data_IF_476573991898
#
_entry.id   IF_476573991898
#
_cell.length_a   1.000
_cell.length_b   1.000
_cell.length_c   1.000
_cell.angle_alpha   90.00
_cell.angle_beta   90.00
_cell.angle_gamma   90.00
#
_symmetry.space_group_name_H-M   'P 1'
#
loop_
_entity.id
_entity.type
_entity.pdbx_description
1 polymer ?
#
# COMPACT_ATOMS: atom_id res chain seq x y z
N UNK A 1 -18.14 3.55 -0.91
CA UNK A 1 -18.65 2.45 -0.54
C UNK A 1 -17.52 1.60 0.01
N UNK A 2 -16.04 1.49 -0.91
CA UNK A 2 -15.59 0.01 -0.26
C UNK A 2 -14.52 0.42 1.23
N UNK A 3 -14.55 1.63 0.84
CA UNK A 3 -13.90 1.97 2.50
C UNK A 3 -14.66 2.31 3.59
N UNK A 4 -15.87 1.87 3.84
CA UNK A 4 -17.47 2.17 4.63
C UNK A 4 -17.03 0.12 4.48
N UNK A 5 -17.26 -0.80 3.61
CA UNK A 5 -17.18 -2.12 4.01
C UNK A 5 -15.87 -2.58 4.17
N UNK A 6 -14.78 -2.26 3.61
CA UNK A 6 -13.67 -2.44 4.54
C UNK A 6 -13.36 -1.92 6.10
N UNK A 7 -14.43 -0.93 6.56
CA UNK A 7 -14.30 -0.44 7.97
C UNK A 7 -15.32 -1.43 8.47
N UNK A 8 -16.20 -1.76 7.99
CA UNK A 8 -17.52 -3.16 8.54
C UNK A 8 -16.32 -4.17 9.10
N UNK A 9 -16.01 -4.55 7.83
CA UNK A 9 -15.43 -5.99 8.27
C UNK A 9 -13.86 -5.86 8.91
N UNK A 10 -13.16 -4.53 9.05
CA UNK A 10 -12.04 -4.71 9.45
C UNK A 10 -12.51 -4.34 11.66
N UNK A 11 -13.49 -3.68 11.57
CA UNK A 11 -13.72 -3.79 13.01
C UNK A 11 -14.65 -5.01 13.32
N UNK A 12 -15.28 -5.61 13.05
CA UNK A 12 -16.08 -6.71 13.32
C UNK A 12 -15.08 -8.08 13.36
N UNK A 13 -14.28 -7.96 12.49
CA UNK A 13 -13.62 -8.96 11.96
C UNK A 13 -12.15 -8.73 12.37
N UNK A 14 -11.32 -8.22 11.49
CA UNK A 14 -10.22 -8.39 10.93
C UNK A 14 -9.11 -7.81 12.22
N UNK A 15 -9.35 -6.71 12.73
CA UNK A 15 -8.77 -6.49 13.75
C UNK A 15 -8.65 -7.23 15.03
N UNK A 16 -9.74 -8.04 15.53
CA UNK A 16 -10.09 -9.37 16.38
C UNK A 16 -9.04 -10.35 15.71
N UNK A 17 -9.23 -10.49 14.71
CA UNK A 17 -8.25 -11.40 13.75
C UNK A 17 -6.65 -11.37 14.30
N UNK A 18 -6.26 -10.06 13.81
CA UNK A 18 -4.94 -9.68 13.67
C UNK A 18 -4.39 -9.59 15.06
N UNK A 19 -5.45 -8.88 16.09
CA UNK A 19 -4.82 -8.35 17.17
C UNK A 19 -5.79 -9.00 18.47
N UNK A 20 -6.17 -9.55 18.00
CA UNK A 20 -7.04 -9.90 19.51
C UNK A 20 -8.12 -9.47 20.20
N UNK A 21 -8.19 -8.12 19.75
CA UNK A 21 -8.92 -6.95 20.37
C UNK A 21 -10.39 -6.75 19.58
N UNK A 22 -11.09 -6.36 20.42
CA UNK A 22 -12.67 -6.12 20.00
C UNK A 22 -13.03 -5.07 20.44
N UNK A 23 -14.21 -3.91 20.28
CA UNK A 23 -14.91 -3.16 20.79
C UNK A 23 -16.07 -3.10 21.48
N UNK A 24 -16.63 -4.21 21.89
CA UNK A 24 -17.90 -4.09 22.69
C UNK A 24 -17.86 -3.87 23.74
N UNK A 25 -17.02 -3.48 24.77
CA UNK A 25 -17.15 -2.32 25.80
C UNK A 25 -17.94 -1.51 25.96
N UNK A 26 -17.89 -0.52 27.04
CA UNK A 26 -18.76 0.30 27.25
C UNK A 26 -17.77 1.68 26.75
N UNK A 27 -18.35 2.69 25.94
CA UNK A 27 -17.45 3.90 25.85
C UNK A 27 -16.55 4.66 26.35
N UNK A 28 -16.87 4.12 27.71
CA UNK A 28 -16.02 4.88 28.50
C UNK A 28 -14.62 4.33 28.83
N UNK A 29 -14.76 2.55 28.76
CA UNK A 29 -13.62 1.65 29.01
C UNK A 29 -12.78 1.95 27.54
N UNK A 30 -13.34 2.18 26.28
CA UNK A 30 -12.81 2.20 25.14
C UNK A 30 -11.98 3.55 25.16
N UNK A 31 -12.52 4.70 26.00
CA UNK A 31 -12.02 6.02 25.53
C UNK A 31 -11.46 6.11 26.84
N UNK A 32 -9.98 5.35 27.90
CA UNK A 32 -9.11 4.99 28.60
C UNK A 32 -7.97 5.22 28.05
N UNK A 33 -7.05 5.74 28.32
CA UNK A 33 -5.78 6.27 28.03
C UNK A 33 -5.94 6.50 27.03
N UNK A 34 -7.11 7.44 26.68
CA UNK A 34 -7.10 8.61 25.84
C UNK A 34 -7.58 7.96 24.18
N UNK A 35 -7.53 6.69 24.31
CA UNK A 35 -8.20 6.03 23.56
C UNK A 35 -7.14 6.03 22.33
N UNK A 36 -6.33 5.31 22.86
CA UNK A 36 -4.68 4.85 22.07
C UNK A 36 -5.20 3.81 21.20
N UNK A 37 -5.59 2.67 21.91
CA UNK A 37 -6.23 1.30 21.03
C UNK A 37 -7.09 2.05 19.80
N UNK A 38 -8.23 2.71 20.15
CA UNK A 38 -8.46 3.04 18.82
C UNK A 38 -8.16 4.04 17.65
N UNK A 39 -7.41 4.39 18.14
CA UNK A 39 -6.27 5.54 17.11
C UNK A 39 -5.58 4.25 16.26
N UNK A 40 -4.82 3.42 17.03
CA UNK A 40 -3.95 2.21 16.51
C UNK A 40 -4.97 1.77 15.79
N UNK A 41 -6.15 1.10 15.98
CA UNK A 41 -7.13 0.68 15.12
C UNK A 41 -7.52 1.44 14.09
N UNK A 42 -8.04 2.42 13.82
CA UNK A 42 -8.11 3.83 12.99
C UNK A 42 -6.90 3.73 11.98
N UNK A 43 -5.73 3.73 12.51
CA UNK A 43 -4.30 3.56 11.58
C UNK A 43 -4.25 2.29 10.64
N UNK A 44 -4.41 1.42 11.38
CA UNK A 44 -4.04 -0.06 10.71
C UNK A 44 -5.55 -0.38 9.99
N UNK A 45 -6.73 0.45 10.18
CA UNK A 45 -7.94 0.11 9.31
C UNK A 45 -7.23 1.06 7.83
N UNK A 46 -6.69 2.07 7.96
CA UNK A 46 -6.13 3.00 6.78
C UNK A 46 -5.11 1.91 5.94
N UNK A 47 -4.79 0.96 6.83
CA UNK A 47 -3.64 0.29 5.87
C UNK A 47 -4.83 -0.76 4.98
N UNK A 48 -5.43 -1.16 5.95
CA UNK A 48 -6.00 -2.64 5.37
C UNK A 48 -7.28 -1.92 4.00
N UNK A 49 -7.83 -1.08 4.42
CA UNK A 49 -8.71 -0.48 3.09
C UNK A 49 -7.74 0.33 1.96
N UNK A 50 -6.33 0.04 1.99
CA UNK A 50 -5.91 0.65 0.93
C UNK A 50 -5.28 -0.43 -0.44
N UNK A 51 -5.44 -1.93 0.37
CA UNK A 51 -5.43 -2.90 0.11
C UNK A 51 -6.82 -3.10 -1.41
N UNK A 52 -7.60 -3.19 -0.72
CA UNK A 52 -9.05 -2.99 -1.74
C UNK A 52 -8.89 -1.89 -2.92
N UNK A 53 -8.51 -0.89 -2.45
CA UNK A 53 -8.06 0.18 -3.41
C UNK A 53 -7.04 0.50 -4.12
N UNK A 54 -6.35 -0.61 -3.89
CA UNK A 54 -5.06 -0.77 -5.18
C UNK A 54 -5.64 -1.61 -6.27
N UNK A 55 -6.39 -2.69 -5.72
CA UNK A 55 -6.93 -3.89 -6.77
C UNK A 55 -7.88 -3.28 -7.36
N UNK A 56 -8.74 -2.11 -6.79
CA UNK A 56 -10.12 -1.25 -7.68
C UNK A 56 -9.51 -0.75 -8.97
N UNK A 57 -8.67 0.14 -8.45
CA UNK A 57 -7.40 0.47 -9.47
C UNK A 57 -7.37 0.21 -10.45
N UNK A 58 -6.88 -1.16 -10.91
CA UNK A 58 -6.38 -1.92 -11.59
C UNK A 58 -7.04 -2.24 -12.49
N UNK A 59 -8.16 -2.80 -11.62
CA UNK A 59 -9.98 -3.66 -11.84
C UNK A 59 -10.82 -2.63 -12.84
N UNK A 60 -10.62 -1.08 -12.36
CA UNK A 60 -11.53 -0.11 -13.52
C UNK A 60 -12.26 -0.49 -14.61
N UNK A 61 -13.52 -0.46 -14.69
CA UNK A 61 -13.97 -0.12 -16.24
C UNK A 61 -14.17 -1.54 -16.94
N UNK A 62 -14.12 -2.86 -16.03
CA UNK A 62 -14.95 -3.89 -16.61
C UNK A 62 -15.14 -4.84 -15.28
N UNK A 63 -14.66 -4.10 -14.06
CA UNK A 63 -15.00 -5.30 -12.43
C UNK A 63 -16.75 -4.61 -12.08
N UNK A 64 -17.32 -5.74 -12.15
CA UNK A 64 -19.04 -5.59 -11.38
C UNK A 64 -18.69 -4.93 -10.03
N UNK A 65 -19.49 -3.70 -9.57
CA UNK A 65 -19.43 -3.53 -8.21
C UNK A 65 -19.96 -4.54 -7.32
N UNK A 66 -20.77 -4.96 -7.37
CA UNK A 66 -21.02 -6.01 -6.16
C UNK A 66 -20.07 -6.96 -6.16
N UNK A 67 -19.70 -7.81 -6.84
CA UNK A 67 -18.41 -8.67 -6.44
C UNK A 67 -16.93 -8.02 -6.03
N UNK A 68 -16.74 -6.96 -6.80
CA UNK A 68 -15.81 -5.94 -5.93
C UNK A 68 -16.36 -5.80 -4.20
N UNK A 69 -17.09 -5.36 -4.09
CA UNK A 69 -17.48 -5.15 -2.36
C UNK A 69 -17.12 -6.34 -1.54
N UNK A 70 -18.00 -7.47 -1.80
CA UNK A 70 -18.06 -8.66 -1.30
C UNK A 70 -16.54 -8.93 -1.34
N UNK A 71 -15.47 -8.94 -2.58
CA UNK A 71 -13.89 -9.32 -2.23
C UNK A 71 -13.56 -8.33 -1.27
N UNK A 72 -13.41 -6.95 -1.05
CA UNK A 72 -12.89 -6.34 -0.38
C UNK A 72 -13.53 -6.82 1.22
N UNK A 73 -14.66 -7.02 1.18
CA UNK A 73 -14.89 -7.81 2.77
C UNK A 73 -14.09 -8.96 3.03
N UNK A 74 -13.94 -9.88 2.64
CA UNK A 74 -13.43 -11.05 2.50
C UNK A 74 -11.78 -10.93 2.56
N UNK A 75 -11.14 -9.49 1.78
CA UNK A 75 -10.07 -9.54 1.75
C UNK A 75 -9.43 -8.64 3.47
N UNK A 76 -10.45 -7.57 3.59
CA UNK A 76 -10.23 -7.03 4.62
C UNK A 76 -11.07 -7.52 5.99
N UNK A 77 -11.73 -8.57 6.15
CA UNK A 77 -12.65 -9.25 7.14
C UNK A 77 -11.44 -10.46 7.71
N UNK A 78 -10.78 -10.89 6.43
CA UNK A 78 -9.89 -12.30 7.04
C UNK A 78 -8.70 -12.22 6.49
N UNK A 79 -8.63 -12.30 4.95
CA UNK A 79 -7.15 -12.89 4.50
C UNK A 79 -6.07 -11.41 4.92
N UNK A 80 -6.02 -10.15 5.06
CA UNK A 80 -5.37 -9.35 4.96
C UNK A 80 -5.01 -9.20 6.56
N UNK A 81 -5.92 -9.20 7.67
CA UNK A 81 -5.81 -9.29 8.80
C UNK A 81 -4.91 -10.64 9.48
N UNK A 82 -5.07 -11.52 8.58
CA UNK A 82 -4.01 -12.73 9.14
C UNK A 82 -3.11 -12.47 8.83
N UNK A 83 -2.46 -11.99 7.57
CA UNK A 83 -1.16 -12.08 7.44
C UNK A 83 -0.91 -11.12 8.14
N UNK A 84 -1.34 -9.30 8.02
CA UNK A 84 -0.77 -8.21 9.54
C UNK A 84 -0.39 -8.80 10.42
N UNK A 85 -1.37 -10.02 11.00
CA UNK A 85 -1.48 -10.75 12.51
C UNK A 85 0.14 -11.56 12.40
N UNK A 86 0.32 -12.39 11.75
CA UNK A 86 1.46 -12.95 11.36
C UNK A 86 3.20 -12.18 11.28
N UNK A 87 2.84 -10.94 10.56
CA UNK A 87 4.08 -10.10 10.39
C UNK A 87 4.08 -8.76 11.34
N UNK A 88 3.05 -8.05 12.05
CA UNK A 88 2.71 -7.16 12.94
C UNK A 88 2.47 -7.81 14.18
N UNK A 89 1.91 -8.49 14.59
CA UNK A 89 1.48 -8.96 15.91
C UNK A 89 2.26 -10.51 16.59
N UNK A 90 2.89 -10.91 15.51
CA UNK A 90 3.66 -12.19 16.14
C UNK A 90 3.15 -13.35 16.15
N UNK A 91 1.76 -13.49 15.19
CA UNK A 91 1.09 -14.52 15.63
C UNK A 91 1.68 -15.96 14.59
N UNK A 92 0.81 -16.81 15.56
CA UNK A 92 1.69 -18.44 15.09
C UNK A 92 3.18 -18.84 15.01
N UNK A 93 4.03 -17.90 15.87
CA UNK A 93 5.79 -17.97 16.23
C UNK A 93 6.29 -17.86 14.83
N UNK A 94 5.72 -16.98 13.45
CA UNK A 94 6.42 -17.22 12.21
C UNK A 94 7.67 -15.95 12.59
N UNK A 95 7.77 -15.03 12.99
CA UNK A 95 8.74 -13.78 13.46
C UNK A 95 10.20 -15.02 14.29
N UNK A 96 9.65 -15.69 15.03
CA UNK A 96 10.64 -16.90 15.52
C UNK A 96 11.05 -17.70 15.19
N UNK A 97 10.56 -18.03 14.20
CA UNK A 97 10.69 -19.22 13.47
C UNK A 97 11.75 -18.40 12.00
N UNK A 98 11.68 -17.35 11.50
CA UNK A 98 12.59 -16.58 10.90
C UNK A 98 13.58 -15.91 11.36
N UNK A 99 13.75 -15.72 12.76
CA UNK A 99 15.04 -15.45 13.34
C UNK A 99 15.97 -16.68 13.52
N UNK A 100 14.75 -17.62 14.04
CA UNK A 100 15.59 -18.86 14.30
C UNK A 100 16.55 -19.73 13.21
N UNK A 101 15.67 -19.33 11.99
CA UNK A 101 16.31 -20.03 10.19
C UNK A 101 17.13 -18.98 9.73
N UNK A 102 17.24 -17.27 10.07
CA UNK A 102 17.41 -16.91 9.06
C UNK A 102 18.63 -15.28 10.05
N UNK A 103 18.54 -15.61 11.13
CA UNK A 103 19.19 -14.95 12.51
C UNK A 103 18.78 -13.58 12.56
N UNK A 104 17.38 -13.16 11.87
CA UNK A 104 16.69 -11.90 11.67
C UNK A 104 15.24 -12.56 11.46
N UNK A 105 14.44 -11.56 12.06
CA UNK A 105 12.99 -11.58 11.81
C UNK A 105 12.19 -10.49 10.68
N UNK A 106 11.27 -11.02 10.07
CA UNK A 106 10.66 -10.54 9.01
C UNK A 106 10.57 -9.17 9.30
N UNK A 107 11.37 -7.78 8.50
CA UNK A 107 11.02 -6.31 8.88
C UNK A 107 10.16 -5.70 7.74
N UNK A 108 9.03 -5.36 7.82
CA UNK A 108 8.65 -4.42 7.22
C UNK A 108 7.71 -3.47 8.17
N UNK A 109 8.42 -1.96 7.99
CA UNK A 109 7.99 -0.78 8.94
C UNK A 109 6.89 -0.45 9.07
N UNK A 110 6.47 0.02 7.61
CA UNK A 110 4.76 0.04 7.11
C UNK A 110 4.35 0.07 6.02
N UNK A 111 4.71 -1.32 5.81
CA UNK A 111 3.75 -2.54 4.78
C UNK A 111 4.11 -1.95 3.51
N UNK A 112 5.93 -1.78 3.15
CA UNK A 112 5.99 -2.36 1.65
C UNK A 112 5.59 -3.79 1.13
N UNK A 113 5.42 -4.60 2.10
CA UNK A 113 5.26 -5.79 1.71
C UNK A 113 3.56 -6.33 2.09
N UNK A 114 3.81 -5.97 3.43
CA UNK A 114 2.08 -6.41 4.10
C UNK A 114 1.17 -5.56 3.27
N UNK A 115 1.07 -4.33 2.80
CA UNK A 115 0.13 -3.70 2.27
C UNK A 115 0.41 -3.60 0.47
N UNK A 116 1.46 -3.03 0.28
CA UNK A 116 1.60 -2.49 -1.25
C UNK A 116 1.93 -3.81 -2.13
N UNK A 117 3.01 -4.70 -1.71
CA UNK A 117 3.05 -6.16 -2.01
C UNK A 117 2.01 -6.70 -2.21
N UNK A 118 1.27 -7.00 -1.05
CA UNK A 118 -0.05 -8.05 -1.26
C UNK A 118 -1.17 -7.68 -1.89
N UNK A 119 -1.45 -5.70 -2.09
CA UNK A 119 -2.03 -5.55 -3.23
C UNK A 119 -1.68 -5.35 -4.42
N UNK A 120 -0.73 -5.33 -4.54
CA UNK A 120 -0.41 -5.30 -6.36
C UNK A 120 -0.17 -6.86 -6.39
N UNK A 121 0.01 -7.74 -5.83
CA UNK A 121 0.08 -9.11 -6.21
C UNK A 121 -1.76 -9.52 -6.38
N UNK A 122 -2.43 -9.29 -5.37
CA UNK A 122 -4.02 -9.25 -6.00
C UNK A 122 -4.35 -8.76 -6.84
N UNK A 123 -4.05 -7.69 -7.01
CA UNK A 123 -4.40 -7.00 -7.91
C UNK A 123 -3.88 -7.44 -9.56
N UNK A 124 -3.05 -7.99 -9.79
CA UNK A 124 -2.29 -8.95 -10.98
C UNK A 124 -3.18 -9.91 -11.25
N UNK A 125 -3.12 -10.76 -10.30
CA UNK A 125 -4.09 -11.84 -10.33
C UNK A 125 -5.35 -11.31 -10.77
N UNK A 126 -5.66 -10.74 -10.20
CA UNK A 126 -7.41 -9.79 -10.70
C UNK A 126 -7.49 -9.61 -11.99
N UNK A 127 -6.56 -8.42 -12.18
CA UNK A 127 -6.24 -8.27 -13.74
C UNK A 127 -6.24 -9.64 -14.70
N UNK A 128 -5.63 -10.31 -14.59
CA UNK A 128 -4.69 -11.55 -15.16
C UNK A 128 -6.62 -12.22 -15.15
N UNK A 129 -7.58 -12.56 -14.78
CA UNK A 129 -8.51 -13.53 -14.66
C UNK A 129 -9.52 -12.74 -15.20
N UNK A 130 -9.81 -11.47 -15.21
CA UNK A 130 -10.68 -10.40 -15.66
C UNK A 130 -10.41 -10.01 -17.15
N UNK A 131 -8.66 -9.99 -17.25
CA UNK A 131 -8.56 -10.16 -18.63
C UNK A 131 -8.50 -8.61 -19.16
N UNK A 132 -8.53 -8.37 -20.53
CA UNK A 132 -7.42 -6.71 -21.12
C UNK A 132 -8.96 -6.02 -21.18
N UNK A 133 -8.87 -4.69 -21.12
CA UNK A 133 -9.89 -3.92 -21.40
C UNK A 133 -10.58 -4.12 -22.95
N UNK A 134 -11.65 -3.55 -23.23
CA UNK A 134 -12.30 -3.68 -24.57
C UNK A 134 -11.23 -2.50 -25.13
N UNK A 135 -11.05 -2.89 -26.42
CA UNK A 135 -10.02 -2.29 -27.03
C UNK A 135 -9.21 -2.04 -27.02
N UNK A 136 -8.43 -2.44 -26.27
CA UNK A 136 -7.11 -2.20 -25.41
C UNK A 136 -6.05 -3.09 -26.46
N UNK A 137 -6.76 -3.87 -26.87
CA UNK A 137 -5.98 -4.77 -28.18
C UNK A 137 -6.88 -4.76 -29.30
N UNK A 138 -6.10 -4.92 -30.40
CA UNK A 138 -7.28 -4.56 -31.93
C UNK A 138 -6.96 -6.17 -32.28
N UNK A 139 -7.70 -7.02 -32.84
CA UNK A 139 -7.84 -8.16 -33.28
C UNK A 139 -6.82 -8.80 -33.94
N UNK A 140 -5.47 -8.04 -34.75
CA UNK A 140 -4.50 -8.38 -34.86
C UNK A 140 -3.66 -8.07 -34.00
N UNK A 141 -3.34 -7.66 -32.83
CA UNK A 141 -3.00 -7.90 -31.24
C UNK A 141 -2.18 -6.48 -31.24
N UNK A 142 -2.44 -5.32 -32.03
CA UNK A 142 -1.73 -4.34 -31.37
C UNK A 142 -2.28 -3.40 -29.86
N UNK A 143 -1.47 -3.46 -29.37
CA UNK A 143 -1.46 -2.74 -28.33
C UNK A 143 -2.42 -0.84 -29.00
N UNK A 144 -3.20 -0.52 -28.35
CA UNK A 144 -3.85 0.50 -28.07
C UNK A 144 -3.85 1.16 -26.70
N UNK A 145 -3.04 2.33 -26.72
CA UNK A 145 -2.67 3.34 -25.53
C UNK A 145 -4.28 3.92 -25.01
N UNK A 146 -4.66 4.35 -23.99
CA UNK A 146 -5.54 4.96 -23.40
C UNK A 146 -4.65 6.21 -22.84
N UNK A 147 -4.97 6.90 -23.50
CA UNK A 147 -4.11 8.39 -22.77
C UNK A 147 -4.96 8.81 -21.44
N UNK A 148 -4.17 9.52 -20.63
CA UNK A 148 -4.81 9.74 -19.39
C UNK A 148 -6.16 10.31 -19.49
N UNK A 149 -7.03 10.23 -18.87
CA UNK A 149 -8.24 11.31 -19.04
C UNK A 149 -8.74 12.13 -18.62
N UNK A 150 -7.71 12.69 -17.84
CA UNK A 150 -7.43 14.29 -16.91
C UNK A 150 -6.10 14.13 -16.28
N UNK A 151 -4.77 14.99 -16.90
CA UNK A 151 -3.63 15.15 -15.99
C UNK A 151 -3.27 15.84 -14.64
N UNK A 152 -4.48 17.09 -14.40
CA UNK A 152 -4.76 17.92 -13.46
C UNK A 152 -4.98 16.74 -12.22
N UNK A 153 -6.30 15.94 -12.05
CA UNK A 153 -6.41 14.77 -11.95
C UNK A 153 -5.60 14.05 -11.16
N UNK A 154 -4.91 13.22 -12.30
CA UNK A 154 -3.72 12.23 -11.93
C UNK A 154 -2.68 13.31 -10.91
N UNK A 155 -2.14 14.45 -11.05
CA UNK A 155 -1.12 15.38 -10.23
C UNK A 155 -1.71 15.53 -8.96
N UNK A 156 -3.13 15.84 -8.70
CA UNK A 156 -3.57 16.46 -7.59
C UNK A 156 -3.80 15.12 -6.57
N UNK A 157 -4.65 13.37 -7.60
CA UNK A 157 -4.13 12.57 -6.91
C UNK A 157 -2.74 11.82 -6.20
N UNK A 158 -1.93 11.76 -7.25
CA UNK A 158 -0.55 11.52 -6.65
C UNK A 158 -0.21 12.58 -5.25
N UNK A 159 -0.34 13.87 -5.45
CA UNK A 159 0.03 15.00 -4.64
C UNK A 159 -0.52 14.67 -3.23
N UNK A 160 -1.87 14.12 -3.19
CA UNK A 160 -2.60 13.79 -2.03
C UNK A 160 -2.27 12.33 -1.27
N UNK A 161 -2.35 11.76 -2.08
CA UNK A 161 -1.02 10.75 -1.62
C UNK A 161 0.19 10.90 -1.47
N UNK A 162 0.54 11.41 -1.64
CA UNK A 162 2.18 11.93 -1.12
C UNK A 162 2.05 12.56 0.07
N UNK A 163 1.67 13.28 0.11
CA UNK A 163 1.11 13.82 1.87
C UNK A 163 0.80 12.97 2.42
N UNK A 164 -0.02 12.07 2.21
CA UNK A 164 -0.87 11.31 3.34
C UNK A 164 0.52 10.21 3.48
N UNK A 165 1.19 9.96 3.12
CA UNK A 165 2.39 9.34 2.83
C UNK A 165 3.25 9.47 4.66
N UNK A 166 3.69 10.65 4.54
CA UNK A 166 4.19 11.04 5.86
C UNK A 166 3.20 10.45 7.42
N UNK A 167 2.46 10.40 7.04
CA UNK A 167 1.49 10.16 8.09
C UNK A 167 1.34 8.47 8.02
N UNK A 168 1.35 8.23 6.89
CA UNK A 168 1.00 6.07 6.98
C UNK A 168 3.13 5.85 7.29
N UNK A 169 4.14 6.51 7.07
CA UNK A 169 4.94 5.83 7.81
C UNK A 169 5.03 6.52 9.07
N UNK A 170 5.16 7.64 9.47
CA UNK A 170 5.43 7.99 11.03
C UNK A 170 4.62 7.35 11.89
N UNK A 171 3.41 7.44 11.62
CA UNK A 171 2.42 7.13 12.40
C UNK A 171 2.46 4.98 12.51
N UNK A 172 3.51 4.26 11.55
CA UNK A 172 3.74 3.35 11.39
C UNK A 172 4.61 2.67 12.68
N UNK A 173 5.04 3.72 13.32
CA UNK A 173 5.89 3.47 14.48
C UNK A 173 4.75 2.79 16.33
N UNK A 174 3.81 3.39 15.11
CA UNK A 174 2.40 2.95 16.51
C UNK A 174 2.15 3.57 18.19
N UNK A 175 3.24 3.57 18.65
CA UNK A 175 3.49 4.61 19.88
C UNK A 175 4.68 6.04 19.82
N UNK A 176 3.81 7.21 20.36
CA UNK A 176 4.61 8.37 20.28
C UNK A 176 6.16 8.59 20.60
N UNK A 177 6.21 7.13 21.43
CA UNK A 177 7.93 7.20 21.60
C UNK A 177 8.66 6.45 20.45
N UNK A 178 7.82 5.40 19.68
CA UNK A 178 8.56 5.21 18.14
C UNK A 178 8.50 6.32 17.10
N UNK A 179 8.04 7.16 17.40
CA UNK A 179 7.68 8.36 16.20
C UNK A 179 9.09 9.27 16.11
N UNK A 180 9.62 8.77 14.79
CA UNK A 180 10.52 9.30 14.33
C UNK A 180 10.91 10.21 13.36
N UNK A 181 11.53 11.36 13.52
CA UNK A 181 12.18 12.51 12.77
C UNK A 181 12.89 11.71 11.34
N UNK A 182 13.67 10.69 11.67
CA UNK A 182 14.21 9.77 10.34
C UNK A 182 13.65 8.83 9.68
N UNK A 183 12.63 8.63 10.18
CA UNK A 183 11.52 7.99 9.07
C UNK A 183 10.60 9.36 8.16
N UNK A 184 10.65 10.16 8.36
CA UNK A 184 10.17 11.55 7.72
C UNK A 184 11.14 11.63 6.72
N UNK A 185 12.43 11.87 7.20
CA UNK A 185 13.52 12.01 6.36
C UNK A 185 13.49 11.22 5.12
N UNK A 186 13.34 10.03 5.62
CA UNK A 186 13.75 8.69 4.61
C UNK A 186 12.59 8.67 3.78
N UNK A 187 11.50 8.95 4.22
CA UNK A 187 10.00 9.18 3.34
C UNK A 187 10.48 10.37 1.81
N UNK A 188 10.66 11.58 2.68
CA UNK A 188 11.00 12.41 1.69
C UNK A 188 12.07 12.01 0.56
N UNK A 189 13.31 11.07 0.94
CA UNK A 189 14.38 11.04 0.03
C UNK A 189 13.99 10.12 -0.71
N UNK A 190 13.47 8.87 -0.68
CA UNK A 190 12.37 7.96 -0.88
C UNK A 190 11.79 8.75 -2.33
N UNK A 191 11.03 9.51 -1.66
CA UNK A 191 9.92 10.18 -2.56
C UNK A 191 10.82 11.05 -4.00
N UNK A 192 11.77 11.77 -3.13
CA UNK A 192 12.49 12.43 -4.24
C UNK A 192 13.05 11.58 -5.42
N UNK A 193 13.42 10.84 -4.69
CA UNK A 193 14.53 9.68 -5.73
C UNK A 193 13.24 9.04 -6.57
N UNK A 194 12.22 8.52 -6.79
CA UNK A 194 11.39 8.08 -7.12
C UNK A 194 10.96 9.47 -8.57
N UNK A 195 10.64 10.32 -7.94
CA UNK A 195 10.28 11.55 -8.93
C UNK A 195 11.72 11.73 -9.97
N UNK A 196 12.61 11.66 -9.56
CA UNK A 196 13.92 11.88 -10.01
C UNK A 196 13.91 11.06 -10.90
N UNK A 197 14.41 9.78 -10.53
CA UNK A 197 14.25 9.10 -11.73
C UNK A 197 13.71 8.45 -13.00
N UNK A 198 12.04 8.91 -12.36
CA UNK A 198 10.39 8.85 -13.25
C UNK A 198 11.11 9.73 -14.27
N UNK A 199 11.26 11.19 -13.88
CA UNK A 199 11.38 12.36 -14.70
C UNK A 199 12.65 11.96 -15.56
N UNK A 200 13.82 11.40 -15.21
CA UNK A 200 14.86 11.31 -16.35
C UNK A 200 14.85 9.84 -17.30
N UNK A 201 14.29 8.99 -16.70
CA UNK A 201 13.95 7.84 -17.63
C UNK A 201 12.96 7.48 -17.94
N UNK A 202 11.76 8.53 -17.68
CA UNK A 202 10.13 8.62 -18.35
C UNK A 202 10.53 9.66 -19.23
N UNK A 203 11.66 10.31 -19.48
CA UNK A 203 11.44 11.76 -20.40
C UNK A 203 10.48 12.68 -20.20
N UNK A 204 10.59 12.86 -18.76
CA UNK A 204 9.36 14.22 -18.92
C UNK A 204 7.78 13.72 -19.07
N UNK A 205 7.61 12.35 -19.39
CA UNK A 205 6.25 12.22 -19.16
C UNK A 205 5.33 12.41 -17.80
N UNK A 206 4.36 13.31 -18.27
CA UNK A 206 3.70 13.49 -17.12
C UNK A 206 3.32 11.91 -16.68
N UNK A 207 2.46 10.61 -16.74
CA UNK A 207 2.33 9.54 -16.26
C UNK A 207 3.54 9.07 -15.37
N UNK A 208 4.40 8.95 -15.92
CA UNK A 208 5.74 8.39 -15.18
C UNK A 208 5.94 9.55 -13.85
N UNK A 209 5.79 10.79 -14.22
CA UNK A 209 6.45 12.08 -12.92
C UNK A 209 5.25 11.66 -11.93
N UNK A 210 3.92 11.60 -12.42
CA UNK A 210 3.33 11.64 -10.58
C UNK A 210 3.44 10.24 -9.87
N UNK A 211 3.65 9.10 -10.68
CA UNK A 211 3.13 7.85 -10.29
C UNK A 211 4.78 8.07 -9.84
N UNK A 212 5.93 8.04 -10.43
CA UNK A 212 7.53 7.77 -9.54
C UNK A 212 7.78 8.07 -8.32
N UNK A 213 7.08 9.13 -7.44
CA UNK A 213 6.90 9.69 -5.82
C UNK A 213 6.41 8.47 -5.32
N UNK A 214 5.34 7.65 -6.27
CA UNK A 214 4.66 6.88 -4.88
C UNK A 214 5.38 5.71 -5.56
N UNK A 215 5.84 5.40 -6.49
CA UNK A 215 6.78 3.60 -6.16
C UNK A 215 7.89 4.37 -5.33
N UNK A 216 8.70 5.20 -5.10
CA UNK A 216 9.67 5.48 -4.34
C UNK A 216 8.71 5.31 -2.96
N UNK A 217 8.20 6.08 -2.12
CA UNK A 217 7.19 5.86 -1.25
C UNK A 217 6.65 4.68 -1.08
N UNK A 218 6.31 3.67 -1.74
CA UNK A 218 6.02 2.32 -1.49
C UNK A 218 7.01 1.30 -0.88
N UNK A 219 8.26 1.49 -1.87
CA UNK A 219 9.44 0.96 -1.54
C UNK A 219 10.26 1.17 -0.25
N UNK A 220 10.05 2.42 0.11
CA UNK A 220 11.17 2.28 1.31
C UNK A 220 10.32 2.46 2.59
N UNK A 221 8.68 1.89 2.72
CA UNK A 221 7.83 1.52 3.64
C UNK A 221 8.64 0.48 4.50
N UNK A 222 9.30 -0.64 3.96
CA UNK A 222 9.75 -1.41 4.46
C UNK A 222 11.19 -1.14 5.60
N UNK A 223 11.48 -0.19 5.26
CA UNK A 223 12.66 0.11 6.17
C UNK A 223 12.84 1.83 6.82
N UNK A 224 12.01 2.31 6.38
CA UNK A 224 11.68 3.70 6.20
C UNK A 224 12.95 4.26 8.24
N UNK A 225 12.57 3.57 9.01
CA UNK A 225 12.97 3.60 10.35
C UNK A 225 14.44 3.07 10.51
N UNK A 226 14.98 2.34 9.82
CA UNK A 226 15.86 1.95 9.74
C UNK A 226 16.95 2.43 8.79
N UNK A 227 16.90 2.94 7.67
CA UNK A 227 17.61 3.53 6.17
C UNK A 227 18.67 4.97 6.74
N UNK A 228 19.62 4.86 6.27
CA UNK A 228 20.21 6.05 6.05
C UNK A 228 19.29 7.20 5.04
N UNK A 229 19.14 8.20 5.62
CA UNK A 229 18.80 9.06 4.17
C UNK A 229 19.51 9.20 2.97
N UNK A 230 20.34 8.75 2.86
CA UNK A 230 20.90 8.75 1.03
C UNK A 230 20.36 7.24 0.94
N UNK A 231 20.75 6.27 1.29
CA UNK A 231 20.27 4.91 0.89
C UNK A 231 18.35 4.96 0.90
N UNK A 232 17.62 5.74 1.94
CA UNK A 232 16.53 5.53 1.08
C UNK A 232 16.00 6.60 -0.20
N UNK A 233 16.89 7.78 -0.30
CA UNK A 233 17.02 8.04 -1.94
C UNK A 233 17.35 7.32 -2.93
N UNK A 234 18.98 6.59 -2.64
CA UNK A 234 18.79 5.19 -3.40
C UNK A 234 17.95 4.21 -3.47
N UNK A 235 16.92 3.99 -3.14
CA UNK A 235 15.55 2.82 -2.79
C UNK A 235 14.44 3.41 -3.36
N UNK A 236 14.78 5.03 -3.10
CA UNK A 236 13.42 5.66 -4.66
C UNK A 236 14.03 6.13 -5.85
N UNK A 237 15.03 5.86 -5.91
CA UNK A 237 15.60 6.00 -7.47
C UNK A 237 15.21 4.78 -7.94
N UNK A 238 15.79 3.30 -7.19
CA UNK A 238 15.49 2.33 -7.72
C UNK A 238 14.46 2.05 -8.12
N UNK A 239 13.59 2.20 -6.77
CA UNK A 239 11.88 2.01 -7.21
C UNK A 239 11.18 2.18 -8.02
N UNK A 240 11.83 4.11 -8.80
CA UNK A 240 11.03 4.87 -9.85
C UNK A 240 11.73 4.53 -10.99
N UNK A 241 12.77 3.88 -11.79
CA UNK A 241 13.35 3.58 -12.45
C UNK A 241 12.52 2.03 -13.18
N UNK A 242 12.50 1.61 -12.23
CA UNK A 242 11.79 -0.01 -12.19
C UNK A 242 10.30 0.41 -12.16
N UNK A 243 9.92 1.28 -11.68
CA UNK A 243 8.35 1.88 -12.50
C UNK A 243 8.52 1.66 -13.59
N UNK A 244 8.55 3.01 -13.90
CA UNK A 244 8.95 3.50 -15.88
C UNK A 244 9.30 2.30 -16.49
N UNK A 245 10.13 1.04 -15.88
CA UNK A 245 10.90 0.16 -17.14
C UNK A 245 9.87 -0.97 -16.75
N UNK A 246 8.97 -1.50 -15.60
CA UNK A 246 8.07 -2.22 -15.59
C UNK A 246 6.69 -2.04 -16.50
N UNK A 247 6.25 -0.75 -16.54
CA UNK A 247 5.33 -0.31 -17.04
C UNK A 247 5.37 -0.41 -18.37
N UNK A 248 6.65 0.19 -19.27
CA UNK A 248 6.95 -0.14 -20.45
C UNK A 248 6.99 -1.17 -20.67
N UNK A 249 7.33 -2.32 -20.12
CA UNK A 249 7.35 -3.64 -20.56
C UNK A 249 6.15 -4.09 -21.39
N UNK A 250 5.27 -4.10 -19.94
CA UNK A 250 3.70 -4.60 -19.67
C UNK A 250 3.02 -3.61 -21.15
N UNK A 251 3.43 -2.35 -21.87
CA UNK A 251 2.83 -2.24 -23.13
C UNK A 251 3.70 -2.17 -24.28
N UNK A 252 4.68 -3.10 -24.44
CA UNK A 252 5.47 -3.40 -25.29
C UNK A 252 5.33 -4.70 -25.81
N UNK A 253 4.59 -5.35 -24.91
CA UNK A 253 4.65 -7.17 -25.33
C UNK A 253 3.23 -7.30 -25.87
#
# INVERSE_FOLDING_TARGET
ADFSVSTIAYFFIGYSLAYGVNFYDVASSLSEKSGYDLVKFFFLLTFAAAIPAIISGGIAERAKFNPQLIASFILVGFTYPFFEGIVWNGAYGFQELLTEKFGAPFHDFAGSVVVHAMGGWLALGAVLVLGARHGRYSKDGKLHAFAPSNIPFLALGSWILTVGWFGFNVMSAQTLEGVSGLVAVNSLMALAGGTLASLIIGRNDPGFLYNGPLAGLVAVCAGSDLFHPLGALVTGLVAGALFVWTFSLTQNK
#
